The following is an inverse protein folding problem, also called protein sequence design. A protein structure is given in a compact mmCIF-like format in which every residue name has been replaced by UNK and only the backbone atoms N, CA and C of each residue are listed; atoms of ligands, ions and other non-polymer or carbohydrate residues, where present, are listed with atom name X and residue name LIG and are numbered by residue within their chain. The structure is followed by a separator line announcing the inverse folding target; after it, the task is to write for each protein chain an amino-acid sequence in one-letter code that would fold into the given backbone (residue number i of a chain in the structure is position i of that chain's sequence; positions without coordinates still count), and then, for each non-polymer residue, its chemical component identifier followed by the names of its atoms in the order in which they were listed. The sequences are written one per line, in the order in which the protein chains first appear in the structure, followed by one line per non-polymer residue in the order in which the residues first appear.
data_IF_260175501087
#
_entry.id   IF_260175501087
#
_cell.length_a   1.000
_cell.length_b   1.000
_cell.length_c   1.000
_cell.angle_alpha   90.00
_cell.angle_beta   90.00
_cell.angle_gamma   90.00
#
_symmetry.space_group_name_H-M   'P 1'
#
loop_
_entity.id
_entity.type
_entity.pdbx_description
1 polymer ?
#
# COMPACT_ATOMS: atom_id res chain seq x y z
N UNK A 1 -3.09 9.50 -36.89
CA UNK A 1 -4.17 8.72 -36.87
C UNK A 1 -4.29 8.19 -38.44
N UNK A 2 -4.98 9.34 -39.50
CA UNK A 2 -5.32 8.56 -40.07
C UNK A 2 -4.13 8.22 -41.69
N UNK A 3 -3.36 9.39 -41.54
CA UNK A 3 -2.27 8.58 -42.32
C UNK A 3 -1.60 6.93 -41.83
N UNK A 4 -1.92 6.46 -40.63
CA UNK A 4 -1.76 5.56 -40.63
C UNK A 4 -2.78 4.35 -40.39
N UNK A 5 -3.62 4.71 -41.45
CA UNK A 5 -4.65 3.97 -41.79
C UNK A 5 -6.26 4.03 -40.24
N UNK A 6 -5.95 4.69 -39.13
CA UNK A 6 -6.89 4.61 -37.97
C UNK A 6 -8.05 5.72 -38.18
N UNK A 7 -8.81 4.90 -38.24
CA UNK A 7 -10.54 6.14 -38.14
C UNK A 7 -10.27 6.70 -37.06
N UNK A 8 -10.46 8.10 -37.27
CA UNK A 8 -10.35 8.76 -35.39
C UNK A 8 -11.07 8.26 -34.53
N UNK A 9 -12.48 8.08 -34.82
CA UNK A 9 -13.32 8.26 -33.75
C UNK A 9 -12.92 6.14 -33.13
N UNK A 10 -12.64 5.10 -34.48
CA UNK A 10 -12.10 4.29 -33.96
C UNK A 10 -11.35 4.27 -33.31
N UNK A 11 -10.03 4.89 -33.07
CA UNK A 11 -8.50 4.63 -32.64
C UNK A 11 -8.84 5.65 -30.99
N UNK A 12 -9.93 6.39 -30.48
CA UNK A 12 -10.14 7.09 -29.38
C UNK A 12 -11.07 5.81 -28.91
N UNK A 13 -11.95 4.75 -29.05
CA UNK A 13 -12.42 3.99 -28.82
C UNK A 13 -11.45 2.75 -28.35
N UNK A 14 -10.40 2.02 -29.32
CA UNK A 14 -9.59 1.39 -28.69
C UNK A 14 -8.75 1.70 -27.73
N UNK A 15 -8.62 3.02 -28.11
CA UNK A 15 -7.45 3.66 -26.75
C UNK A 15 -8.28 3.71 -25.23
N UNK A 16 -9.61 3.98 -25.08
CA UNK A 16 -10.82 4.12 -24.33
C UNK A 16 -10.95 2.25 -23.93
N UNK A 17 -10.54 1.46 -24.83
CA UNK A 17 -10.96 -0.16 -24.12
C UNK A 17 -9.31 -0.36 -23.98
N UNK A 18 -8.24 0.59 -24.11
CA UNK A 18 -6.76 -0.03 -23.86
C UNK A 18 -6.46 -0.85 -24.30
N UNK A 19 -6.43 -1.14 -25.69
CA UNK A 19 -6.35 -2.02 -26.79
C UNK A 19 -4.45 -1.72 -26.94
N UNK A 20 -3.73 -2.64 -26.83
CA UNK A 20 -2.39 -2.55 -26.87
C UNK A 20 -1.70 -2.12 -28.59
N UNK A 21 -2.64 -2.74 -29.45
CA UNK A 21 -1.97 -2.02 -30.84
C UNK A 21 -1.83 -0.37 -30.83
N UNK A 22 -3.18 -0.05 -30.36
CA UNK A 22 -3.74 1.57 -30.31
C UNK A 22 -2.80 2.39 -29.40
N UNK A 23 -2.38 1.49 -27.65
CA UNK A 23 -1.78 2.57 -26.93
C UNK A 23 0.03 2.12 -27.63
N UNK A 24 0.54 1.34 -28.03
CA UNK A 24 1.89 1.23 -28.86
C UNK A 24 1.64 2.47 -29.55
N UNK A 25 0.75 2.52 -30.36
CA UNK A 25 0.86 3.25 -32.17
C UNK A 25 0.97 4.63 -31.16
N UNK A 26 0.45 5.03 -29.93
CA UNK A 26 -0.31 6.13 -29.70
C UNK A 26 1.40 7.02 -28.48
N UNK A 27 1.85 5.99 -27.83
CA UNK A 27 3.02 5.87 -27.40
C UNK A 27 4.27 6.28 -28.13
N UNK A 28 4.30 5.67 -29.64
CA UNK A 28 5.60 6.17 -30.17
C UNK A 28 5.39 7.24 -31.15
N UNK A 29 4.01 7.73 -31.52
CA UNK A 29 3.81 9.22 -31.99
C UNK A 29 3.62 10.41 -31.59
N UNK A 30 2.80 10.06 -29.70
CA UNK A 30 3.13 11.49 -29.20
C UNK A 30 4.01 11.94 -29.20
N UNK A 31 5.57 11.70 -28.59
CA UNK A 31 6.90 12.39 -28.86
C UNK A 31 6.90 13.13 -30.48
N UNK A 32 6.64 12.82 -31.40
CA UNK A 32 6.76 13.04 -32.67
C UNK A 32 5.52 14.76 -32.65
N UNK A 33 4.17 14.45 -32.14
CA UNK A 33 3.44 15.63 -32.03
C UNK A 33 3.40 16.52 -31.00
N UNK A 34 4.53 16.22 -30.35
CA UNK A 34 4.76 17.03 -28.65
C UNK A 34 6.34 17.42 -28.50
N UNK A 35 6.81 17.45 -29.68
CA UNK A 35 8.36 18.58 -29.65
C UNK A 35 9.31 17.32 -28.86
N UNK A 36 9.10 15.60 -28.77
CA UNK A 36 9.98 14.83 -27.98
C UNK A 36 9.48 14.62 -26.54
N UNK A 37 8.33 15.04 -26.15
CA UNK A 37 7.71 14.94 -24.56
C UNK A 37 7.81 13.17 -25.00
N UNK A 38 7.81 12.64 -23.62
CA UNK A 38 7.55 11.27 -23.61
C UNK A 38 6.09 11.41 -23.03
N UNK A 39 5.08 10.00 -24.02
CA UNK A 39 3.50 9.66 -22.81
C UNK A 39 3.94 9.07 -21.45
N UNK A 40 3.24 9.45 -20.43
CA UNK A 40 3.53 8.81 -19.26
C UNK A 40 2.02 8.82 -19.01
N UNK A 41 1.47 7.89 -19.23
CA UNK A 41 -0.45 7.65 -18.96
C UNK A 41 -0.46 7.74 -17.54
N UNK A 42 0.58 7.31 -16.46
CA UNK A 42 0.57 6.65 -15.13
C UNK A 42 0.59 8.18 -14.61
N UNK A 43 1.57 9.68 -15.12
CA UNK A 43 1.36 10.85 -14.72
C UNK A 43 0.18 11.65 -14.68
N UNK A 44 -0.87 11.99 -14.84
CA UNK A 44 -2.26 12.04 -15.42
C UNK A 44 -3.46 11.55 -14.29
N UNK A 45 -3.10 10.25 -13.71
CA UNK A 45 -4.25 9.57 -12.60
C UNK A 45 -3.89 10.40 -11.58
N UNK A 46 -4.67 10.92 -11.17
CA UNK A 46 -5.28 11.78 -10.12
C UNK A 46 -6.03 10.04 -9.27
N UNK A 47 -5.20 9.58 -8.22
CA UNK A 47 -5.31 8.17 -7.76
C UNK A 47 -6.43 8.82 -6.98
N UNK A 48 -6.45 9.28 -5.99
CA UNK A 48 -7.34 10.42 -5.34
C UNK A 48 -8.70 10.27 -5.77
N UNK A 49 -9.44 10.53 -7.30
CA UNK A 49 -10.22 10.95 -7.96
C UNK A 49 -10.60 9.67 -8.10
N UNK A 50 -9.56 9.14 -8.82
CA UNK A 50 -10.34 7.16 -9.19
C UNK A 50 -10.51 6.70 -7.92
N UNK A 51 -10.55 6.78 -6.34
CA UNK A 51 -10.72 6.27 -5.40
C UNK A 51 -11.95 6.93 -5.06
N UNK A 52 -12.42 8.03 -5.25
CA UNK A 52 -13.30 8.65 -5.18
C UNK A 52 -14.54 8.41 -6.00
N UNK A 53 -14.38 7.70 -7.19
CA UNK A 53 -15.56 7.39 -8.27
C UNK A 53 -15.30 6.11 -8.14
N UNK A 54 -14.59 4.84 -7.91
CA UNK A 54 -14.75 3.94 -7.26
C UNK A 54 -15.80 3.72 -5.98
N UNK A 55 -15.50 4.65 -5.04
CA UNK A 55 -16.03 4.38 -4.16
C UNK A 55 -18.23 5.12 -4.06
N UNK A 56 -17.90 5.88 -5.17
CA UNK A 56 -19.60 6.45 -5.07
C UNK A 56 -19.88 5.36 -6.08
N UNK A 57 -19.63 4.72 -7.13
CA UNK A 57 -20.15 3.70 -7.73
C UNK A 57 -20.69 2.32 -6.87
N UNK A 58 -19.60 1.86 -5.69
CA UNK A 58 -19.58 0.65 -4.94
C UNK A 58 -20.80 1.39 -4.12
N UNK A 59 -21.06 2.43 -3.43
CA UNK A 59 -21.89 3.09 -2.68
C UNK A 59 -23.08 3.15 -3.48
N UNK A 60 -23.34 4.09 -5.02
CA UNK A 60 -24.47 4.35 -5.28
C UNK A 60 -24.99 3.57 -6.27
N UNK A 61 -24.10 2.51 -6.78
CA UNK A 61 -24.73 1.44 -8.08
C UNK A 61 -24.67 0.13 -7.46
N UNK A 62 -24.09 -0.13 -7.10
CA UNK A 62 -23.39 -1.72 -6.38
C UNK A 62 -24.47 -1.76 -5.10
N UNK A 63 -24.63 -1.27 -4.19
CA UNK A 63 -25.36 -1.06 -2.77
C UNK A 63 -24.51 -1.29 -1.67
N UNK A 64 -23.11 -0.89 -1.82
CA UNK A 64 -21.88 -1.47 -0.46
C UNK A 64 -22.07 -0.31 0.44
N UNK A 65 -21.67 -0.88 1.75
CA UNK A 65 -21.72 0.29 2.65
C UNK A 65 -20.52 1.18 3.00
N UNK A 66 -19.45 1.09 1.62
CA UNK A 66 -18.34 1.52 1.85
C UNK A 66 -16.97 1.12 0.49
N UNK A 67 -15.94 1.30 1.16
CA UNK A 67 -14.61 0.48 0.05
C UNK A 67 -13.62 0.83 1.86
N UNK A 68 -13.09 -0.40 1.82
CA UNK A 68 -11.47 -0.22 2.79
C UNK A 68 -10.38 -0.71 1.87
N UNK A 69 -9.70 0.26 1.63
CA UNK A 69 -8.04 0.32 1.61
C UNK A 69 -6.97 -0.05 1.91
N UNK A 70 -6.39 -1.23 2.54
CA UNK A 70 -4.65 -2.01 2.94
C UNK A 70 -3.92 -0.56 1.78
N UNK A 71 -2.83 -0.33 2.02
CA UNK A 71 -1.63 0.09 2.19
C UNK A 71 -0.89 -1.00 2.89
N UNK A 72 -0.47 -2.44 1.98
CA UNK A 72 0.78 -2.96 2.84
C UNK A 72 2.00 -2.46 2.73
N UNK A 73 3.14 -3.25 3.25
CA UNK A 73 4.40 -2.64 2.86
C UNK A 73 4.58 -0.89 2.92
N UNK A 74 3.96 -0.08 3.54
CA UNK A 74 3.91 1.06 3.78
C UNK A 74 5.58 2.01 3.98
N UNK A 75 6.14 0.86 4.75
CA UNK A 75 7.74 1.09 5.20
C UNK A 75 8.22 1.26 3.72
N UNK A 76 8.19 0.09 3.35
CA UNK A 76 9.19 0.18 1.91
C UNK A 76 8.82 1.19 0.82
N UNK A 77 7.71 1.52 1.05
CA UNK A 77 7.39 2.80 0.06
C UNK A 77 7.70 4.02 0.57
N UNK A 78 7.81 4.07 1.72
CA UNK A 78 8.73 5.40 2.50
C UNK A 78 10.35 5.03 1.95
N UNK A 79 10.98 4.12 1.91
CA UNK A 79 12.33 3.98 1.87
C UNK A 79 12.89 4.12 0.53
N UNK A 80 11.82 3.53 -0.02
CA UNK A 80 12.05 3.24 -1.68
C UNK A 80 11.97 4.64 -2.66
N UNK A 81 11.75 5.66 -2.00
CA UNK A 81 11.63 7.03 -2.68
C UNK A 81 12.53 8.25 -2.99
N UNK A 82 13.40 8.30 -4.30
CA UNK A 82 13.89 9.56 -3.60
C UNK A 82 13.53 10.64 -3.88
N UNK A 83 13.94 11.85 -2.97
CA UNK A 83 13.81 12.88 -2.35
C UNK A 83 12.69 13.94 -3.61
N UNK A 84 12.93 13.15 -4.95
CA UNK A 84 12.47 14.78 -5.69
C UNK A 84 10.77 13.83 -5.85
N UNK A 85 10.38 12.47 -5.96
CA UNK A 85 9.68 11.92 -5.70
C UNK A 85 8.31 12.33 -4.68
N UNK A 86 9.11 11.98 -3.34
CA UNK A 86 8.52 11.96 -2.07
C UNK A 86 7.70 12.78 -2.06
N UNK A 87 7.87 14.23 -2.29
CA UNK A 87 6.92 15.64 -1.97
C UNK A 87 5.76 15.47 -2.92
N UNK A 88 5.50 14.61 -3.71
CA UNK A 88 4.43 14.84 -4.59
C UNK A 88 3.07 13.77 -3.81
N UNK A 89 4.26 12.22 -3.59
CA UNK A 89 3.32 11.08 -2.86
C UNK A 89 3.49 11.45 -1.86
N UNK A 90 3.87 12.56 -0.85
CA UNK A 90 3.10 12.75 0.21
C UNK A 90 2.19 13.58 0.38
N UNK A 91 1.83 13.76 -0.72
CA UNK A 91 0.72 15.08 -0.99
C UNK A 91 -0.43 14.14 -1.85
N UNK A 92 -0.15 13.01 -2.54
CA UNK A 92 -1.12 12.13 -2.50
C UNK A 92 -1.72 11.93 -1.23
N UNK A 93 -1.07 11.40 -0.82
CA UNK A 93 -1.62 10.70 0.66
C UNK A 93 -2.05 11.47 1.69
N UNK A 94 -2.02 12.59 1.35
CA UNK A 94 -2.46 14.00 2.09
C UNK A 94 -4.09 13.90 1.75
N UNK A 95 -3.74 13.77 0.31
CA UNK A 95 -5.45 14.44 -0.28
C UNK A 95 -6.22 13.37 -0.21
N UNK A 96 -5.71 11.88 -0.44
CA UNK A 96 -5.99 10.18 -0.08
C UNK A 96 -7.25 10.35 1.63
N UNK A 97 -6.12 10.90 2.44
CA UNK A 97 -6.19 10.99 3.85
C UNK A 97 -7.20 12.33 3.97
N UNK A 98 -7.14 13.36 3.51
CA UNK A 98 -8.78 14.07 3.56
C UNK A 98 -10.02 13.60 2.54
N UNK A 99 -9.67 12.97 1.59
CA UNK A 99 -10.74 12.15 0.85
C UNK A 99 -11.28 11.58 2.22
N UNK A 100 -10.64 10.08 2.48
CA UNK A 100 -11.45 9.20 3.33
C UNK A 100 -11.82 10.12 4.74
N UNK A 101 -11.49 10.98 5.33
CA UNK A 101 -12.14 11.93 6.39
C UNK A 101 -13.43 12.46 5.88
N UNK A 102 -13.55 13.22 4.73
CA UNK A 102 -14.48 13.73 4.00
C UNK A 102 -15.93 12.65 3.60
N UNK A 103 -15.38 11.34 3.52
CA UNK A 103 -16.55 10.49 3.23
C UNK A 103 -17.30 10.13 3.69
N UNK A 104 -17.30 10.57 4.91
CA UNK A 104 -18.44 9.84 6.31
C UNK A 104 -18.79 8.34 6.63
N UNK A 105 -16.97 7.70 6.70
CA UNK A 105 -17.10 6.80 7.08
C UNK A 105 -17.27 5.69 5.59
N UNK A 106 -18.04 6.09 4.88
CA UNK A 106 -18.00 5.51 3.95
C UNK A 106 -16.61 4.76 3.06
N UNK A 107 -14.90 5.21 3.30
CA UNK A 107 -13.67 5.19 3.20
C UNK A 107 -13.34 4.90 4.17
N UNK A 108 -12.36 3.80 4.28
CA UNK A 108 -11.12 3.35 5.54
C UNK A 108 -10.04 3.05 4.60
N UNK A 109 -9.14 4.08 4.87
CA UNK A 109 -7.50 3.71 4.67
C UNK A 109 -6.78 3.40 5.86
N UNK A 110 -5.96 2.43 5.67
CA UNK A 110 -4.91 1.79 6.53
C UNK A 110 -3.53 1.57 5.74
N UNK A 111 -2.59 2.27 6.83
CA UNK A 111 -1.39 1.58 6.54
C UNK A 111 -0.68 0.59 7.58
N UNK A 112 0.15 -0.06 6.44
CA UNK A 112 0.64 -1.14 7.24
C UNK A 112 2.09 -0.99 7.31
N UNK A 113 2.62 -0.66 8.72
CA UNK A 113 4.28 -0.29 8.68
C UNK A 113 4.79 -1.08 9.69
N UNK A 114 6.12 -1.37 9.30
CA UNK A 114 7.22 -2.15 10.40
C UNK A 114 7.35 -1.13 11.41
N UNK A 115 7.39 0.75 11.51
CA UNK A 115 8.22 1.23 12.13
C UNK A 115 6.65 2.60 12.60
N UNK A 116 6.71 3.30 13.55
CA UNK A 116 5.78 4.39 13.71
C UNK A 116 6.47 5.12 12.61
N UNK A 117 5.27 5.99 12.20
CA UNK A 117 5.48 7.14 11.20
C UNK A 117 6.07 8.19 11.24
N UNK A 118 6.13 8.33 12.27
CA UNK A 118 7.02 9.63 13.55
C UNK A 118 8.40 9.28 13.23
N UNK A 119 8.51 7.80 13.58
CA UNK A 119 10.25 7.59 13.74
C UNK A 119 10.78 7.09 12.25
N UNK A 120 9.87 8.00 11.31
CA UNK A 120 10.34 7.73 9.80
C UNK A 120 10.93 9.38 9.39
N UNK A 121 9.98 10.35 10.13
CA UNK A 121 10.05 11.86 10.12
C UNK A 121 11.41 11.93 10.66
N UNK A 122 11.88 11.55 11.45
CA UNK A 122 13.35 11.80 12.02
C UNK A 122 14.48 11.67 10.87
N UNK A 123 14.29 10.99 10.19
CA UNK A 123 14.97 10.43 9.29
C UNK A 123 15.40 10.98 7.64
N UNK A 124 13.96 11.18 7.69
CA UNK A 124 13.91 12.25 6.47
C UNK A 124 14.38 13.51 6.43
N UNK A 125 14.67 13.99 4.93
CA UNK A 125 15.65 15.54 5.08
C UNK A 125 14.62 16.41 5.28
N UNK A 126 15.11 17.52 6.02
CA UNK A 126 14.36 18.75 6.28
C UNK A 126 13.66 19.39 5.15
N UNK A 127 13.66 19.43 3.73
CA UNK A 127 13.05 19.64 2.62
C UNK A 127 11.72 19.28 2.66
N UNK A 128 11.84 18.07 2.92
CA UNK A 128 10.71 17.18 2.88
C UNK A 128 9.61 16.72 4.19
N UNK A 129 10.20 17.37 5.06
CA UNK A 129 9.68 17.49 6.53
C UNK A 129 8.41 17.94 6.92
N UNK A 130 7.72 18.84 5.90
CA UNK A 130 6.29 19.91 6.04
C UNK A 130 5.57 18.77 5.32
N UNK A 131 6.03 18.29 3.86
CA UNK A 131 4.73 17.40 3.66
C UNK A 131 4.64 15.95 3.87
N UNK A 132 5.50 15.89 4.90
CA UNK A 132 5.16 14.10 5.95
C UNK A 132 4.59 14.62 7.20
N UNK A 133 4.90 15.71 8.05
CA UNK A 133 3.81 16.23 8.72
C UNK A 133 2.45 16.33 8.44
N UNK A 134 2.26 16.85 7.21
CA UNK A 134 0.66 16.52 6.67
C UNK A 134 -0.34 15.38 6.55
N UNK A 135 0.54 14.12 6.43
CA UNK A 135 0.68 12.94 6.50
C UNK A 135 0.28 12.40 7.79
N UNK A 136 1.20 12.73 9.02
CA UNK A 136 1.59 12.36 10.21
C UNK A 136 0.08 12.88 11.07
N UNK A 137 -0.42 14.16 10.46
CA UNK A 137 -1.22 15.07 11.18
C UNK A 137 -2.96 14.69 11.24
N UNK A 138 -2.69 13.70 10.34
CA UNK A 138 -3.96 13.24 9.66
C UNK A 138 -4.17 11.60 9.73
N UNK A 139 -3.30 10.68 10.26
CA UNK A 139 -3.39 9.66 10.37
C UNK A 139 -3.62 9.06 12.35
N UNK A 140 -3.92 8.20 12.58
CA UNK A 140 -3.97 7.60 13.73
C UNK A 140 -3.60 6.70 13.93
N UNK A 141 -2.19 5.93 14.47
CA UNK A 141 -1.53 5.13 15.19
C UNK A 141 -2.16 4.73 15.86
N UNK A 142 -2.12 3.30 15.58
CA UNK A 142 -2.27 1.97 16.26
C UNK A 142 -1.19 0.82 16.13
N UNK A 143 -0.62 0.83 17.31
CA UNK A 143 -0.04 0.11 17.76
C UNK A 143 -0.11 -1.33 17.94
N UNK A 144 0.56 -2.42 17.10
CA UNK A 144 0.23 -4.15 17.60
C UNK A 144 1.58 -4.16 18.28
N UNK A 145 1.54 -4.28 19.41
CA UNK A 145 2.62 -5.10 20.18
C UNK A 145 2.32 -6.65 20.60
N UNK A 146 2.68 -7.60 19.95
CA UNK A 146 2.92 -8.78 20.09
C UNK A 146 3.87 -9.09 20.47
N UNK A 147 2.96 -9.79 22.11
CA UNK A 147 4.05 -10.29 23.34
C UNK A 147 4.82 -11.46 23.12
N UNK A 148 6.15 -11.95 23.61
CA UNK A 148 6.74 -12.90 23.25
C UNK A 148 6.23 -14.15 23.88
N UNK A 149 5.22 -13.81 24.75
CA UNK A 149 3.95 -14.93 25.43
C UNK A 149 3.12 -15.82 23.98
N UNK A 150 2.52 -14.49 23.11
CA UNK A 150 1.91 -14.51 22.30
C UNK A 150 2.41 -15.92 21.16
N UNK A 151 3.77 -15.44 20.74
CA UNK A 151 4.61 -15.77 19.55
C UNK A 151 4.72 -17.55 20.41
N UNK A 152 4.80 -17.72 21.73
CA UNK A 152 5.30 -19.03 22.15
C UNK A 152 4.02 -19.78 22.19
N UNK A 153 2.66 -19.00 22.46
CA UNK A 153 1.31 -19.75 22.15
C UNK A 153 1.51 -20.26 20.82
N UNK A 154 1.40 -19.30 19.93
CA UNK A 154 0.61 -19.47 18.25
C UNK A 154 2.30 -20.68 18.41
N UNK A 155 3.56 -20.62 18.52
CA UNK A 155 4.51 -22.13 18.18
C UNK A 155 3.88 -23.11 18.22
N UNK A 156 3.52 -23.18 19.75
CA UNK A 156 2.96 -24.29 20.67
C UNK A 156 1.68 -24.77 19.92
N UNK A 157 0.72 -24.10 19.42
CA UNK A 157 -0.33 -24.72 18.71
C UNK A 157 0.20 -24.86 17.33
N UNK A 158 1.10 -24.47 16.85
CA UNK A 158 1.25 -25.06 15.22
C UNK A 158 1.99 -25.65 15.33
N UNK A 159 2.94 -26.66 16.01
CA UNK A 159 3.18 -27.57 16.78
C UNK A 159 3.05 -28.96 16.75
N UNK A 160 2.12 -29.74 15.57
CA UNK A 160 1.61 -30.98 15.79
C UNK A 160 2.61 -31.99 16.69
N UNK A 161 2.04 -31.98 18.03
CA UNK A 161 2.78 -32.95 18.91
C UNK A 161 3.19 -34.08 18.87
N UNK A 162 3.50 -35.62 18.20
CA UNK A 162 2.77 -36.86 18.05
C UNK A 162 2.92 -37.61 19.78
N UNK A 163 1.86 -37.87 20.22
CA UNK A 163 1.88 -38.48 21.66
C UNK A 163 1.87 -40.25 21.31
N UNK A 164 2.54 -40.65 22.50
CA UNK A 164 2.97 -40.58 23.44
C UNK A 164 4.52 -40.17 23.65
N UNK A 165 4.96 -39.99 22.61
CA UNK A 165 6.40 -39.75 22.07
C UNK A 165 6.95 -38.58 22.77
N UNK A 166 6.22 -37.48 22.73
CA UNK A 166 6.60 -36.08 22.98
C UNK A 166 6.51 -35.64 24.50
N UNK A 167 5.62 -36.86 24.99
CA UNK A 167 5.35 -36.26 26.53
C UNK A 167 6.66 -37.40 27.48
N UNK A 168 6.76 -38.13 26.89
CA UNK A 168 8.28 -38.80 27.23
C UNK A 168 9.57 -38.28 27.08
N UNK A 169 9.76 -37.93 26.05
CA UNK A 169 10.73 -37.10 25.79
C UNK A 169 11.05 -35.48 26.42
N UNK A 170 9.86 -35.26 26.63
CA UNK A 170 9.58 -33.70 27.19
C UNK A 170 9.94 -33.94 28.87
N UNK A 171 9.33 -35.27 29.44
CA UNK A 171 9.60 -35.53 31.13
C UNK A 171 11.17 -35.50 31.06
N UNK A 172 12.06 -36.17 30.21
CA UNK A 172 13.10 -36.52 30.24
C UNK A 172 14.13 -35.39 30.05
N UNK A 173 13.70 -34.80 29.23
CA UNK A 173 15.03 -33.14 28.91
C UNK A 173 14.40 -32.31 30.32
N UNK A 174 13.25 -32.44 30.74
CA UNK A 174 12.75 -31.60 32.12
C UNK A 174 13.42 -31.79 33.11
N UNK A 175 13.84 -33.39 33.40
CA UNK A 175 14.68 -33.90 34.23
C UNK A 175 16.30 -33.89 34.40
N UNK A 176 16.72 -33.29 33.33
CA UNK A 176 18.11 -32.85 33.36
C UNK A 176 17.96 -31.48 33.70
N UNK A 177 19.58 -31.35 34.19
CA UNK A 177 20.32 -30.66 35.24
C UNK A 177 20.56 -29.11 34.70
N UNK A 178 20.42 -29.08 33.27
CA UNK A 178 20.59 -27.87 32.20
C UNK A 178 19.06 -26.98 32.25
N UNK A 179 18.14 -27.90 32.47
CA UNK A 179 16.76 -27.27 32.59
C UNK A 179 16.21 -26.37 34.13
N UNK A 180 17.13 -26.77 34.59
CA UNK A 180 17.29 -25.84 36.27
C UNK A 180 17.63 -24.43 36.05
N UNK A 181 19.28 -25.34 35.37
CA UNK A 181 19.71 -23.56 35.01
C UNK A 181 18.92 -22.40 34.37
N UNK A 182 18.39 -22.89 33.40
CA UNK A 182 17.40 -21.87 32.52
C UNK A 182 16.22 -21.68 33.30
N UNK A 183 15.78 -21.80 34.02
CA UNK A 183 14.17 -21.44 34.40
C UNK A 183 14.41 -20.88 36.06
N UNK A 184 16.13 -20.49 36.43
CA UNK A 184 16.44 -19.56 37.76
C UNK A 184 16.95 -18.22 37.17
#
# INVERSE_FOLDING_TARGET
AEQAGYVMDDFCMQLEKQEQGSLDFFTETYPKLTAGSKFQPMMQLDAVRIYQQINRILVEEEGYAGMFLVFDEFSKYLEGHGAEHFSNDMKTLQDMCELVNASKGQMIFTLVAHKSIHDYGKTIDKSVKNSFRGVEGRIKEIDFIVSAQNNYELIADTIEKKEPDFSEAYKEWKNQSVYGDIVE
#
